data_IF_951999441383
#
_entry.id   IF_951999441383
#
_cell.length_a   1.000
_cell.length_b   1.000
_cell.length_c   1.000
_cell.angle_alpha   90.00
_cell.angle_beta   90.00
_cell.angle_gamma   90.00
#
_symmetry.space_group_name_H-M   'P 1'
#
loop_
_entity.id
_entity.type
_entity.pdbx_description
1 polymer ?
#
# COMPACT_ATOMS: atom_id res chain seq x y z
N UNK A 1 7.20 -62.99 -58.08
CA UNK A 1 8.27 -62.78 -59.15
C UNK A 1 9.22 -61.69 -58.79
N UNK A 2 10.68 -61.76 -58.48
CA UNK A 2 11.71 -62.34 -59.10
C UNK A 2 13.17 -61.16 -58.82
N UNK A 3 13.70 -61.94 -58.32
CA UNK A 3 15.38 -61.86 -58.71
C UNK A 3 15.84 -60.78 -58.79
N UNK A 4 16.52 -60.42 -58.19
CA UNK A 4 18.03 -61.04 -57.72
C UNK A 4 19.53 -59.88 -58.12
N UNK A 5 20.26 -59.53 -57.16
CA UNK A 5 22.15 -60.07 -57.31
C UNK A 5 22.76 -58.70 -58.23
N UNK A 6 23.57 -58.84 -58.01
CA UNK A 6 24.71 -59.08 -56.85
C UNK A 6 26.15 -57.81 -56.62
N UNK A 7 26.98 -57.62 -55.79
CA UNK A 7 28.10 -57.82 -55.78
C UNK A 7 28.76 -56.58 -56.84
N UNK A 8 30.45 -56.15 -56.26
CA UNK A 8 31.29 -56.89 -55.69
C UNK A 8 32.28 -55.84 -55.02
N UNK A 9 32.61 -55.66 -54.04
CA UNK A 9 34.49 -55.38 -53.49
C UNK A 9 35.02 -54.13 -54.26
N UNK A 10 36.01 -53.37 -54.08
CA UNK A 10 37.19 -53.59 -52.78
C UNK A 10 37.99 -52.52 -52.78
N UNK A 11 38.69 -52.61 -51.19
CA UNK A 11 39.90 -52.06 -50.79
C UNK A 11 40.29 -50.64 -50.87
N UNK A 12 40.35 -49.72 -49.60
CA UNK A 12 41.48 -49.81 -48.88
C UNK A 12 42.48 -48.53 -49.44
N UNK A 13 42.26 -47.91 -48.52
CA UNK A 13 44.06 -47.20 -47.93
C UNK A 13 43.29 -45.67 -46.82
N UNK A 14 43.94 -45.71 -45.88
CA UNK A 14 43.87 -44.87 -45.21
C UNK A 14 45.31 -44.55 -45.18
N UNK A 15 45.45 -43.43 -45.21
CA UNK A 15 45.69 -42.39 -43.71
C UNK A 15 46.00 -40.47 -43.52
N UNK A 16 45.02 -39.86 -42.76
CA UNK A 16 46.49 -39.15 -41.78
C UNK A 16 45.25 -38.37 -41.22
N UNK A 17 45.67 -37.90 -39.85
CA UNK A 17 45.06 -36.77 -38.75
C UNK A 17 44.83 -35.84 -39.78
N UNK A 18 44.15 -34.78 -39.09
CA UNK A 18 44.26 -33.72 -38.92
C UNK A 18 42.62 -33.23 -37.53
N UNK A 19 42.99 -33.00 -36.61
CA UNK A 19 42.16 -32.47 -35.27
C UNK A 19 41.56 -31.43 -35.67
N UNK A 20 40.50 -31.02 -35.70
CA UNK A 20 39.46 -29.38 -35.65
C UNK A 20 38.97 -29.60 -34.20
N UNK A 21 39.54 -28.69 -33.92
CA UNK A 21 38.57 -28.40 -32.58
C UNK A 21 37.21 -27.52 -32.86
N UNK A 22 36.27 -28.38 -32.17
CA UNK A 22 34.87 -27.86 -32.64
C UNK A 22 34.32 -27.39 -30.83
N UNK A 23 34.60 -25.65 -31.04
CA UNK A 23 33.90 -24.88 -30.00
C UNK A 23 32.76 -25.42 -29.57
N UNK A 24 32.24 -25.99 -28.83
CA UNK A 24 31.21 -26.14 -28.02
C UNK A 24 30.60 -24.56 -27.77
N UNK A 25 29.99 -23.90 -28.11
CA UNK A 25 28.81 -22.71 -27.97
C UNK A 25 28.21 -24.05 -26.48
N UNK A 26 28.73 -23.53 -25.48
CA UNK A 26 27.22 -23.83 -24.66
C UNK A 26 26.20 -22.49 -24.28
N UNK A 27 24.91 -22.92 -24.84
CA UNK A 27 23.61 -22.15 -24.69
C UNK A 27 23.39 -22.44 -23.15
N UNK A 28 23.78 -21.48 -22.18
CA UNK A 28 23.42 -21.72 -21.03
C UNK A 28 22.09 -20.77 -20.98
N UNK A 29 20.58 -20.88 -21.47
CA UNK A 29 19.10 -20.25 -20.82
C UNK A 29 19.51 -20.81 -19.10
N UNK A 30 19.82 -20.38 -18.56
CA UNK A 30 19.34 -20.51 -17.13
C UNK A 30 18.35 -19.49 -16.72
N UNK A 31 17.07 -19.73 -16.85
CA UNK A 31 15.97 -19.53 -16.38
C UNK A 31 16.04 -19.27 -14.90
N UNK A 32 17.01 -18.38 -14.04
CA UNK A 32 17.23 -18.35 -12.72
C UNK A 32 16.01 -18.39 -11.86
N UNK A 33 15.72 -19.38 -11.29
CA UNK A 33 14.49 -19.45 -10.31
C UNK A 33 14.38 -18.59 -9.17
N UNK A 34 14.12 -17.37 -8.75
CA UNK A 34 14.38 -16.45 -7.79
C UNK A 34 13.80 -17.06 -6.51
N UNK A 35 14.74 -18.40 -5.94
CA UNK A 35 14.25 -18.79 -4.54
C UNK A 35 14.75 -17.28 -3.82
N UNK A 36 13.90 -16.39 -2.75
CA UNK A 36 14.48 -15.71 -1.89
C UNK A 36 15.74 -15.59 -1.35
N UNK A 37 16.45 -14.73 -2.40
CA UNK A 37 18.22 -14.47 -1.70
C UNK A 37 18.29 -14.51 -0.45
N UNK A 38 19.20 -15.58 0.56
CA UNK A 38 19.81 -15.03 1.55
C UNK A 38 20.71 -14.05 1.11
N UNK A 39 20.40 -12.99 1.02
CA UNK A 39 21.23 -11.66 1.23
C UNK A 39 21.01 -10.90 2.51
N UNK A 40 21.48 -10.68 3.52
CA UNK A 40 21.19 -10.02 4.73
C UNK A 40 21.29 -8.70 4.21
N UNK A 41 20.24 -7.97 4.87
CA UNK A 41 19.78 -6.40 4.77
C UNK A 41 20.73 -5.81 5.04
N UNK A 42 21.86 -6.12 6.10
CA UNK A 42 22.88 -5.39 6.06
C UNK A 42 24.12 -5.45 4.85
N UNK A 43 24.35 -5.97 4.08
CA UNK A 43 24.84 -5.75 2.72
C UNK A 43 24.60 -5.25 1.44
N UNK A 44 23.46 -4.68 1.83
CA UNK A 44 22.30 -3.78 0.79
C UNK A 44 22.36 -2.67 1.29
N UNK A 45 21.61 -2.54 2.52
CA UNK A 45 21.11 -1.25 3.15
C UNK A 45 21.94 -0.81 4.53
N UNK A 46 22.01 0.86 4.61
CA UNK A 46 22.77 0.87 5.63
C UNK A 46 21.49 1.15 6.80
N UNK A 47 21.65 0.89 7.91
CA UNK A 47 20.29 1.23 8.87
C UNK A 47 20.99 3.01 9.83
N UNK A 48 19.93 4.21 9.80
CA UNK A 48 20.24 5.00 10.67
C UNK A 48 19.50 5.25 11.77
N UNK A 49 19.43 6.94 12.01
CA UNK A 49 18.40 6.65 13.61
C UNK A 49 16.73 6.17 13.20
N UNK A 50 16.73 6.22 14.28
CA UNK A 50 15.11 5.93 14.72
C UNK A 50 14.23 7.00 14.12
N UNK A 51 13.05 6.80 12.96
CA UNK A 51 11.89 7.85 12.43
C UNK A 51 10.80 7.74 13.42
N UNK A 52 10.21 6.38 13.73
CA UNK A 52 9.25 5.95 14.51
C UNK A 52 8.85 4.83 15.00
N UNK A 53 8.10 4.73 16.40
CA UNK A 53 7.69 3.67 16.62
C UNK A 53 5.91 3.59 16.78
N UNK A 54 5.42 2.45 16.64
CA UNK A 54 4.08 2.02 16.80
C UNK A 54 3.74 0.74 17.16
N UNK A 55 2.01 0.53 17.11
CA UNK A 55 1.67 -0.89 17.61
C UNK A 55 2.31 -1.69 16.41
N UNK A 56 2.46 -1.34 15.16
CA UNK A 56 3.02 -2.46 14.39
C UNK A 56 4.60 -2.46 14.01
N UNK A 57 5.41 -1.75 14.81
CA UNK A 57 6.78 -2.45 14.84
C UNK A 57 7.88 -0.78 14.92
N UNK A 58 9.05 -0.88 14.53
CA UNK A 58 9.68 0.42 14.79
C UNK A 58 10.16 0.49 13.10
N UNK A 59 10.45 2.02 12.79
CA UNK A 59 10.93 2.26 11.44
C UNK A 59 12.24 3.45 11.89
N UNK A 60 13.16 2.50 11.01
CA UNK A 60 14.37 3.60 10.84
C UNK A 60 15.16 4.03 9.47
N UNK A 61 15.48 5.18 9.22
CA UNK A 61 16.22 5.99 8.24
C UNK A 61 17.14 4.71 7.61
N UNK A 62 16.84 4.87 6.77
CA UNK A 62 17.81 4.23 5.84
C UNK A 62 18.39 4.78 4.82
N UNK A 63 19.80 4.04 3.94
CA UNK A 63 20.41 4.18 2.53
C UNK A 63 20.80 3.23 2.31
N UNK A 64 20.14 2.73 0.45
CA UNK A 64 20.84 1.87 -0.21
C UNK A 64 22.18 1.97 -0.53
N UNK A 65 22.69 0.74 -0.17
CA UNK A 65 24.57 1.03 -0.45
C UNK A 65 24.72 1.25 -1.65
N UNK A 66 24.15 0.42 -2.78
CA UNK A 66 24.16 0.36 -4.12
C UNK A 66 24.16 1.81 -4.98
N UNK A 67 23.66 3.08 -4.53
CA UNK A 67 23.69 4.29 -5.36
C UNK A 67 22.99 5.35 -3.97
N UNK A 68 22.74 4.97 -2.62
CA UNK A 68 22.77 6.22 -2.11
C UNK A 68 21.04 6.47 -1.73
N UNK A 69 20.29 5.60 -2.30
CA UNK A 69 18.81 5.93 -2.31
C UNK A 69 18.83 5.87 -0.89
N UNK A 70 17.84 7.00 -0.04
CA UNK A 70 16.89 7.17 1.17
C UNK A 70 15.73 6.05 1.02
N UNK A 71 15.92 5.35 2.19
CA UNK A 71 15.20 4.59 2.44
C UNK A 71 14.16 4.26 3.89
N UNK A 72 13.16 4.14 4.06
CA UNK A 72 12.56 3.81 5.07
C UNK A 72 13.03 2.17 5.80
N UNK A 73 13.32 1.63 6.58
CA UNK A 73 13.29 0.41 6.93
C UNK A 73 12.56 -0.17 8.22
N UNK A 74 11.46 -0.69 7.98
CA UNK A 74 10.21 -1.04 8.77
C UNK A 74 10.40 -2.43 9.15
N UNK A 75 10.50 -2.38 10.63
CA UNK A 75 10.47 -3.60 11.01
C UNK A 75 9.35 -4.54 11.47
N UNK A 76 8.28 -5.14 11.03
CA UNK A 76 6.99 -5.62 11.61
C UNK A 76 7.45 -6.86 12.66
N UNK A 77 6.96 -7.15 13.33
CA UNK A 77 6.21 -8.49 14.25
C UNK A 77 5.37 -9.24 12.74
N UNK A 78 6.40 -10.64 13.16
CA UNK A 78 5.40 -11.70 12.66
C UNK A 78 3.77 -11.45 12.87
N UNK A 79 3.17 -11.96 12.13
CA UNK A 79 1.61 -12.70 12.36
C UNK A 79 1.55 -13.45 11.45
N UNK A 80 0.20 -14.85 11.92
CA UNK A 80 0.12 -15.87 11.13
C UNK A 80 -0.85 -15.18 9.71
N UNK A 81 -1.40 -14.00 9.91
CA UNK A 81 -1.78 -13.96 8.66
C UNK A 81 -0.63 -13.81 7.68
N UNK A 82 -0.61 -14.93 6.52
CA UNK A 82 -0.03 -14.26 5.29
C UNK A 82 -1.29 -14.24 4.07
N UNK A 83 -0.41 -14.11 2.69
CA UNK A 83 -1.39 -14.30 1.68
C UNK A 83 0.04 -14.79 0.14
N UNK A 84 -0.64 -15.59 -0.29
CA UNK A 84 -0.44 -16.36 -1.46
C UNK A 84 -1.03 -15.22 -3.12
N UNK A 85 -0.01 -14.61 -3.49
CA UNK A 85 -0.27 -14.16 -4.80
C UNK A 85 0.50 -14.89 -6.06
N UNK A 86 -0.60 -14.52 -7.46
CA UNK A 86 -0.31 -15.01 -8.17
C UNK A 86 1.32 -14.99 -8.63
N UNK A 87 2.13 -15.96 -8.89
CA UNK A 87 2.95 -15.63 -9.72
C UNK A 87 4.42 -15.22 -8.99
N UNK A 88 4.31 -15.18 -7.29
CA UNK A 88 5.29 -14.91 -6.25
C UNK A 88 5.12 -16.50 -5.37
N UNK A 89 6.53 -16.87 -5.69
CA UNK A 89 7.25 -18.25 -4.60
C UNK A 89 6.46 -18.21 -3.48
N UNK A 90 5.29 -18.63 -2.98
CA UNK A 90 5.00 -18.67 -1.72
C UNK A 90 4.20 -18.11 -1.03
N UNK A 91 3.88 -17.84 0.40
CA UNK A 91 3.07 -17.35 0.88
C UNK A 91 4.00 -15.95 1.46
N UNK A 92 3.19 -15.17 1.42
CA UNK A 92 4.40 -13.65 2.20
C UNK A 92 3.52 -13.17 3.02
N UNK A 93 3.53 -12.56 4.05
CA UNK A 93 3.00 -11.76 4.77
C UNK A 93 2.29 -10.93 4.53
N UNK A 94 0.82 -10.38 5.16
CA UNK A 94 -0.43 -9.71 4.56
C UNK A 94 0.48 -8.73 4.39
N UNK A 95 0.53 -7.94 4.83
CA UNK A 95 0.99 -6.29 4.96
C UNK A 95 1.93 -6.57 3.79
N UNK A 96 2.82 -7.31 3.37
CA UNK A 96 3.66 -6.95 2.64
C UNK A 96 2.81 -7.47 0.81
N UNK A 97 2.28 -8.70 1.48
CA UNK A 97 1.33 -8.80 0.01
C UNK A 97 0.66 -7.77 -0.68
N UNK A 98 -0.09 -6.78 0.21
CA UNK A 98 -0.81 -5.68 0.10
C UNK A 98 0.14 -4.59 -0.46
N UNK A 99 1.03 -4.60 -0.14
CA UNK A 99 1.77 -3.45 -0.48
C UNK A 99 2.50 -3.69 -1.55
N UNK A 100 3.09 -4.98 -1.89
CA UNK A 100 2.82 -5.42 -3.52
C UNK A 100 2.38 -4.80 -4.34
N UNK A 101 0.37 -5.45 -4.24
CA UNK A 101 -0.45 -5.30 -5.18
C UNK A 101 -1.03 -4.02 -5.43
N UNK A 102 -0.46 -3.07 -4.14
CA UNK A 102 -0.76 -1.22 -5.01
C UNK A 102 0.52 -0.79 -5.48
N UNK A 103 2.27 -1.30 -5.23
CA UNK A 103 3.20 -1.49 -6.21
C UNK A 103 3.47 -1.53 -7.09
N UNK A 104 2.75 -1.68 -7.57
CA UNK A 104 2.89 -3.23 -9.33
C UNK A 104 3.37 -1.76 -10.00
N UNK A 105 3.17 -2.26 -11.99
CA UNK A 105 3.53 -1.62 -12.71
C UNK A 105 3.10 -0.25 -12.83
N UNK A 106 1.55 0.00 -12.58
CA UNK A 106 0.85 0.85 -12.01
C UNK A 106 0.74 1.82 -11.08
N UNK A 107 1.66 1.77 -10.18
CA UNK A 107 2.12 2.28 -9.00
C UNK A 107 1.37 3.82 -8.85
N UNK A 108 1.13 4.38 -8.03
CA UNK A 108 0.24 5.34 -7.56
C UNK A 108 1.10 6.25 -6.76
N UNK A 109 1.46 7.93 -7.16
CA UNK A 109 2.28 8.78 -6.07
C UNK A 109 1.85 8.88 -4.96
N UNK A 110 0.49 8.81 -4.93
CA UNK A 110 0.42 9.33 -3.54
C UNK A 110 -0.16 7.94 -2.24
N UNK A 111 0.32 6.89 -2.63
CA UNK A 111 0.25 5.45 -2.31
C UNK A 111 1.89 5.71 -1.59
N UNK A 112 2.95 5.15 -0.46
CA UNK A 112 4.43 5.11 -0.43
C UNK A 112 4.62 3.47 -0.65
N UNK A 113 5.62 3.38 -1.63
CA UNK A 113 6.54 2.19 -2.38
C UNK A 113 6.87 1.17 -1.10
N UNK A 114 6.71 0.07 -1.89
CA UNK A 114 7.71 -0.87 -1.16
C UNK A 114 8.72 -1.26 -2.07
N UNK A 115 9.92 -1.07 -1.79
CA UNK A 115 10.86 -1.46 -2.48
C UNK A 115 11.44 -2.76 -2.47
N UNK A 116 11.74 -3.43 -1.47
CA UNK A 116 12.20 -4.51 -1.09
C UNK A 116 11.95 -5.28 0.15
N UNK A 117 11.76 -6.68 0.85
CA UNK A 117 11.32 -7.27 1.58
C UNK A 117 11.99 -8.45 2.31
N UNK A 118 12.31 -8.16 3.60
CA UNK A 118 13.25 -9.71 4.11
C UNK A 118 12.44 -10.38 5.14
N UNK A 119 12.39 -11.98 4.78
CA UNK A 119 12.63 -12.92 5.99
C UNK A 119 13.05 -13.02 6.95
N UNK A 120 13.07 -12.09 8.41
CA UNK A 120 13.70 -12.06 9.35
C UNK A 120 13.61 -13.22 10.16
N UNK A 121 14.41 -13.47 11.36
CA UNK A 121 14.25 -14.48 12.15
C UNK A 121 12.66 -14.03 12.98
N UNK A 122 12.23 -12.94 13.74
CA UNK A 122 11.40 -12.73 14.80
C UNK A 122 10.30 -11.55 14.02
N UNK A 123 11.15 -10.63 13.23
CA UNK A 123 10.43 -10.16 12.10
C UNK A 123 10.13 -10.01 10.95
N UNK A 124 9.58 -9.78 9.61
CA UNK A 124 9.59 -9.19 8.20
C UNK A 124 10.11 -7.41 8.29
N UNK A 125 11.06 -7.44 7.66
CA UNK A 125 11.58 -6.17 7.73
C UNK A 125 11.21 -5.46 5.79
N UNK A 126 10.39 -4.28 6.18
CA UNK A 126 10.15 -3.68 4.77
C UNK A 126 11.25 -2.87 4.30
N UNK A 127 11.36 -2.66 3.04
CA UNK A 127 12.34 -1.53 2.37
C UNK A 127 11.12 -0.89 1.45
N UNK A 128 11.16 0.56 2.56
CA UNK A 128 10.08 1.61 2.21
C UNK A 128 10.79 2.99 1.20
N UNK A 129 10.14 3.77 0.64
CA UNK A 129 10.48 4.78 -0.26
C UNK A 129 10.49 5.90 1.11
N UNK A 130 11.72 6.92 1.31
CA UNK A 130 11.81 7.79 1.99
C UNK A 130 11.44 9.10 1.33
N UNK A 131 10.38 9.64 1.17
CA UNK A 131 10.40 11.11 1.14
C UNK A 131 11.15 12.19 1.91
N UNK A 132 12.08 13.09 2.01
CA UNK A 132 12.16 13.87 2.79
C UNK A 132 11.80 15.42 1.32
N UNK A 133 11.77 16.39 2.76
CA UNK A 133 11.01 16.87 3.55
C UNK A 133 9.81 15.89 3.68
N UNK A 134 9.87 14.91 4.87
CA UNK A 134 7.79 14.77 5.29
C UNK A 134 7.88 14.29 6.33
N UNK A 135 6.74 15.01 6.99
CA UNK A 135 6.12 14.64 8.46
C UNK A 135 4.43 13.68 8.14
N UNK A 136 4.18 12.66 9.21
CA UNK A 136 2.87 13.06 9.18
C UNK A 136 1.86 13.63 9.28
N UNK A 137 0.94 13.81 8.60
CA UNK A 137 -0.33 14.71 8.72
C UNK A 137 -0.82 15.08 10.06
N UNK A 138 -0.76 14.37 10.86
CA UNK A 138 -1.56 14.49 12.49
C UNK A 138 -0.11 16.12 12.60
N UNK A 139 0.94 15.90 12.68
CA UNK A 139 1.70 16.40 13.25
C UNK A 139 1.89 18.19 12.07
N UNK A 140 1.40 17.61 10.90
CA UNK A 140 1.77 18.56 9.95
C UNK A 140 0.05 19.75 10.22
N UNK A 141 -0.61 19.30 10.82
CA UNK A 141 -2.01 19.55 11.02
C UNK A 141 -1.57 20.82 12.55
N UNK A 142 -0.68 19.73 13.81
CA UNK A 142 -0.39 20.36 14.74
C UNK A 142 0.16 21.57 15.18
N UNK A 143 1.34 21.65 13.99
CA UNK A 143 2.17 22.72 13.71
C UNK A 143 1.48 23.49 12.69
N UNK A 144 1.01 23.75 12.18
CA UNK A 144 0.01 24.76 11.61
C UNK A 144 -1.40 25.45 12.51
N UNK A 145 -1.12 24.70 13.96
CA UNK A 145 -2.20 25.59 14.38
C UNK A 145 -3.27 24.59 14.84
N UNK A 146 -3.20 23.24 14.75
CA UNK A 146 -4.69 22.31 15.03
C UNK A 146 -5.42 21.63 13.69
N UNK A 147 -5.66 22.59 12.86
CA UNK A 147 -6.51 22.22 12.05
C UNK A 147 -5.81 22.97 10.49
N UNK A 148 -6.86 22.66 9.55
CA UNK A 148 -5.81 23.43 7.94
C UNK A 148 -7.27 24.03 7.65
N UNK A 149 -6.89 25.27 6.68
CA UNK A 149 -7.41 26.07 5.46
C UNK A 149 -8.51 24.76 5.23
N UNK A 150 -9.61 25.21 4.24
CA UNK A 150 -10.37 24.19 3.47
C UNK A 150 -9.71 24.23 2.10
N UNK A 151 -8.97 25.13 1.81
CA UNK A 151 -7.63 25.34 0.97
C UNK A 151 -7.00 24.30 0.24
N UNK A 152 -6.10 23.91 1.82
CA UNK A 152 -5.11 22.94 1.85
C UNK A 152 -5.71 21.58 2.56
N UNK A 153 -6.42 21.51 3.12
CA UNK A 153 -7.29 20.05 3.21
C UNK A 153 -7.82 19.85 1.72
N UNK A 154 -8.64 20.41 1.05
CA UNK A 154 -8.80 20.29 -0.37
C UNK A 154 -7.95 19.54 -1.07
N UNK A 155 -6.65 20.15 -1.14
CA UNK A 155 -5.45 19.60 -1.56
C UNK A 155 -4.82 18.19 -1.25
N UNK A 156 -4.98 18.16 0.11
CA UNK A 156 -4.51 17.01 0.80
C UNK A 156 -5.66 15.63 0.07
N UNK A 157 -6.77 15.86 0.43
CA UNK A 157 -8.24 15.10 -0.07
C UNK A 157 -7.96 14.26 -1.48
N UNK A 158 -8.18 15.52 -2.55
CA UNK A 158 -7.64 14.95 -3.81
C UNK A 158 -6.89 13.45 -3.56
N UNK A 159 -5.71 13.88 -3.30
CA UNK A 159 -4.69 12.75 -3.09
C UNK A 159 -5.04 11.54 -3.00
N UNK A 160 -5.49 11.84 -1.04
CA UNK A 160 -5.91 10.92 -0.08
C UNK A 160 -6.98 9.76 -1.44
N UNK A 161 -7.99 10.60 -2.05
CA UNK A 161 -9.18 9.84 -2.72
C UNK A 161 -8.40 9.10 -3.82
N UNK A 162 -7.16 9.55 -4.36
CA UNK A 162 -5.89 8.83 -5.42
C UNK A 162 -5.62 7.79 -5.14
N UNK A 163 -5.15 7.91 -3.85
CA UNK A 163 -4.16 6.52 -2.97
C UNK A 163 -5.67 5.61 -2.64
N UNK A 164 -6.64 6.21 -2.44
CA UNK A 164 -7.79 5.09 -1.91
C UNK A 164 -8.28 4.29 -2.96
N UNK A 165 -8.59 5.19 -4.37
CA UNK A 165 -9.11 4.51 -5.67
C UNK A 165 -8.14 3.58 -5.83
N UNK A 166 -6.43 4.41 -6.23
CA UNK A 166 -5.50 3.12 -6.56
C UNK A 166 -5.41 1.75 -5.39
N UNK A 167 -5.76 1.84 -4.16
CA UNK A 167 -5.91 1.01 -3.27
C UNK A 167 -7.20 -0.12 -3.64
N UNK A 168 -8.44 0.32 -4.14
CA UNK A 168 -9.30 -0.45 -4.31
C UNK A 168 -9.34 -1.20 -5.78
N UNK A 169 -8.58 -0.21 -6.86
CA UNK A 169 -8.72 -0.99 -8.14
C UNK A 169 -6.98 -1.99 -8.12
N UNK A 170 -6.28 -2.14 -7.07
CA UNK A 170 -5.92 -3.12 -7.05
C UNK A 170 -6.42 -3.99 -5.65
N UNK A 171 -6.97 -4.11 -5.75
CA UNK A 171 -7.83 -5.21 -4.80
C UNK A 171 -8.02 -5.18 -3.27
N UNK A 172 -7.41 -3.54 -2.98
CA UNK A 172 -6.99 -3.75 -1.48
C UNK A 172 -7.53 -2.52 -0.72
N UNK A 173 -7.94 -3.41 0.10
CA UNK A 173 -8.63 -2.32 1.20
C UNK A 173 -7.60 -2.01 2.68
N UNK A 174 -7.42 -0.66 2.90
CA UNK A 174 -6.37 0.03 3.67
C UNK A 174 -6.92 -0.49 5.29
N UNK A 175 -8.27 0.17 5.38
CA UNK A 175 -8.84 0.11 6.94
C UNK A 175 -8.47 1.17 8.19
N UNK A 176 -7.23 1.83 8.02
CA UNK A 176 -6.85 2.45 9.26
C UNK A 176 -6.66 4.16 8.22
N UNK A 177 -7.44 4.49 7.37
CA UNK A 177 -7.64 5.57 7.10
C UNK A 177 -7.47 6.78 8.42
N UNK A 178 -6.62 7.38 8.46
CA UNK A 178 -6.05 8.87 9.08
C UNK A 178 -5.21 9.77 9.02
N UNK A 179 -5.47 10.75 10.00
CA UNK A 179 -4.27 11.49 9.90
C UNK A 179 -2.47 10.82 10.38
N UNK A 180 -2.15 10.13 11.05
CA UNK A 180 -0.97 9.54 11.37
C UNK A 180 -0.81 8.34 10.06
N UNK A 181 -1.77 8.17 9.27
CA UNK A 181 -1.36 7.12 8.17
C UNK A 181 -1.05 7.74 6.66
N UNK A 182 -0.61 9.20 6.61
CA UNK A 182 -0.34 9.81 5.65
C UNK A 182 0.87 10.89 6.04
N UNK A 183 1.50 10.39 4.94
CA UNK A 183 2.49 10.95 5.00
C UNK A 183 2.37 12.25 4.01
N UNK A 184 2.97 13.95 4.48
CA UNK A 184 3.04 15.25 3.65
C UNK A 184 4.37 15.75 3.85
N UNK A 185 4.37 15.77 2.32
CA UNK A 185 6.03 16.60 1.86
C UNK A 185 6.08 17.80 2.70
N UNK A 186 6.31 18.78 2.99
CA UNK A 186 6.70 19.73 3.72
C UNK A 186 6.77 20.92 3.03
N UNK A 187 7.16 20.93 1.62
CA UNK A 187 7.71 21.39 0.54
C UNK A 187 6.93 21.56 -0.67
N UNK A 188 6.00 20.35 -0.55
CA UNK A 188 5.43 20.30 -2.32
C UNK A 188 3.93 20.06 -2.19
N UNK A 189 3.69 19.79 -0.39
CA UNK A 189 2.35 19.41 -0.25
C UNK A 189 2.33 17.81 -0.51
N UNK A 190 2.94 17.20 -1.60
CA UNK A 190 2.72 15.92 -1.99
C UNK A 190 2.06 15.08 -0.62
N UNK A 191 1.00 14.01 -0.61
CA UNK A 191 0.56 13.55 0.54
C UNK A 191 0.90 11.67 -0.20
N UNK A 192 1.28 10.64 1.03
CA UNK A 192 1.53 9.12 0.51
C UNK A 192 1.10 8.27 1.64
N UNK A 193 -0.06 7.75 1.34
CA UNK A 193 -0.89 7.28 2.07
C UNK A 193 0.25 5.97 2.81
N UNK A 194 -0.06 5.55 3.91
CA UNK A 194 1.37 4.58 4.26
C UNK A 194 0.72 3.48 5.27
N UNK A 195 1.26 2.61 5.98
CA UNK A 195 0.72 1.80 6.76
C UNK A 195 -0.27 0.60 6.58
N UNK A 196 -0.10 -0.43 6.16
CA UNK A 196 -1.24 -1.62 5.76
C UNK A 196 -1.02 -2.53 6.40
N UNK A 197 -0.70 -2.48 7.81
CA UNK A 197 -0.80 -3.37 9.08
C UNK A 197 -2.13 -3.59 9.01
N UNK A 198 -2.94 -3.11 9.17
CA UNK A 198 -4.65 -3.22 9.49
C UNK A 198 -5.28 -3.55 8.17
N UNK A 199 -4.52 -3.41 6.80
CA UNK A 199 -5.87 -4.23 5.72
C UNK A 199 -5.87 -5.59 5.51
N UNK A 200 -6.57 -4.88 4.40
CA UNK A 200 -6.84 -6.64 3.74
C UNK A 200 -7.09 -6.67 2.51
N UNK A 201 -7.83 -7.67 1.78
CA UNK A 201 -8.27 -8.04 0.34
C UNK A 201 -9.44 -7.51 0.04
N UNK A 202 -9.30 -6.36 -0.55
CA UNK A 202 -10.78 -6.09 -0.74
C UNK A 202 -11.54 -7.14 -1.48
N UNK A 203 -13.32 -6.79 -1.20
CA UNK A 203 -14.02 -7.69 -1.58
C UNK A 203 -15.36 -6.81 -1.07
N UNK A 204 -16.27 -7.76 -2.23
CA UNK A 204 -17.90 -7.68 -2.11
C UNK A 204 -18.53 -8.07 -0.98
N UNK A 205 -17.94 -8.77 -0.25
CA UNK A 205 -18.69 -9.27 1.28
C UNK A 205 -18.47 -8.72 2.52
N UNK A 206 -18.60 -8.99 3.30
CA UNK A 206 -19.20 -8.13 5.00
C UNK A 206 -17.86 -9.16 5.09
N UNK A 207 -16.89 -7.82 5.96
CA UNK A 207 -15.84 -7.86 6.96
C UNK A 207 -16.55 -8.25 8.29
N UNK A 208 -16.09 -9.47 9.17
CA UNK A 208 -17.02 -9.50 10.56
C UNK A 208 -15.93 -9.32 11.62
N UNK A 209 -14.91 -8.86 11.38
CA UNK A 209 -13.30 -8.75 12.08
C UNK A 209 -13.02 -7.40 11.74
N UNK A 210 -13.51 -6.19 12.55
CA UNK A 210 -12.73 -4.94 12.30
C UNK A 210 -11.03 -5.00 12.90
N UNK A 211 -9.98 -4.47 11.99
CA UNK A 211 -8.82 -4.08 11.82
C UNK A 211 -8.75 -2.36 12.03
N UNK A 212 -7.80 -1.50 12.67
CA UNK A 212 -7.78 -0.15 12.87
C UNK A 212 -8.38 0.24 13.88
N UNK A 213 -8.11 1.85 13.74
CA UNK A 213 -8.60 2.38 15.16
C UNK A 213 -9.77 2.73 14.91
N UNK A 214 -10.47 2.39 16.72
CA UNK A 214 -11.77 2.30 16.74
C UNK A 214 -12.87 3.47 16.44
N UNK A 215 -12.32 4.71 17.16
CA UNK A 215 -12.51 5.64 17.15
C UNK A 215 -13.08 6.51 15.46
N UNK A 216 -12.63 5.64 14.47
CA UNK A 216 -12.52 5.74 12.99
C UNK A 216 -13.64 4.99 12.21
N UNK A 217 -14.33 3.84 12.90
CA UNK A 217 -15.27 2.55 13.03
C UNK A 217 -16.68 3.03 12.39
N UNK A 218 -16.85 3.07 11.05
CA UNK A 218 -18.39 3.21 10.75
C UNK A 218 -19.54 2.37 11.97
N UNK A 219 -20.91 3.69 12.06
CA UNK A 219 -21.64 2.74 12.99
C UNK A 219 -22.00 1.14 12.55
N UNK A 220 -22.04 0.81 11.62
CA UNK A 220 -22.80 -0.46 11.41
C UNK A 220 -21.83 -1.69 11.66
N UNK A 221 -20.48 -1.19 11.86
CA UNK A 221 -19.72 -2.09 13.18
C UNK A 221 -20.11 -2.02 14.07
N UNK A 222 -20.40 -1.20 14.84
CA UNK A 222 -20.86 -0.91 16.60
C UNK A 222 -22.29 -1.78 16.49
N UNK A 223 -23.44 -1.78 15.05
CA UNK A 223 -24.90 -2.46 15.53
C UNK A 223 -24.97 -3.77 15.42
N UNK A 224 -24.37 -4.31 14.15
CA UNK A 224 -24.16 -5.54 13.38
C UNK A 224 -23.19 -6.16 13.62
N UNK A 225 -21.66 -6.03 13.48
CA UNK A 225 -20.74 -6.28 13.56
C UNK A 225 -20.13 -6.83 12.66
N UNK A 226 -20.51 -6.37 11.56
CA UNK A 226 -20.32 -6.46 9.67
C UNK A 226 -19.98 -5.49 9.43
N UNK A 227 -19.40 -4.91 8.34
CA UNK A 227 -19.34 -3.95 7.30
C UNK A 227 -19.22 -4.17 5.89
N UNK A 228 -19.07 -3.07 4.68
CA UNK A 228 -18.44 -3.52 3.46
C UNK A 228 -17.22 -2.19 3.26
N UNK A 229 -16.44 -2.75 2.66
CA UNK A 229 -15.28 -1.86 2.52
C UNK A 229 -15.70 -0.48 1.75
N UNK A 230 -16.13 -0.53 0.64
CA UNK A 230 -16.38 1.02 0.09
C UNK A 230 -17.02 2.02 1.35
N UNK A 231 -18.13 1.61 2.12
CA UNK A 231 -18.69 2.47 3.01
C UNK A 231 -18.21 2.79 4.43
N UNK A 232 -17.09 1.39 4.41
CA UNK A 232 -16.38 2.07 5.71
C UNK A 232 -15.28 2.98 5.31
N UNK A 233 -14.87 2.70 4.38
CA UNK A 233 -13.92 4.10 3.84
C UNK A 233 -13.89 5.01 3.42
N UNK A 234 -14.98 5.19 3.28
CA UNK A 234 -16.13 6.19 2.63
C UNK A 234 -16.40 7.15 4.35
N UNK A 235 -16.56 6.27 5.13
CA UNK A 235 -17.05 7.18 6.97
C UNK A 235 -15.64 7.45 7.18
N UNK A 236 -14.80 6.45 7.24
CA UNK A 236 -13.16 7.02 7.73
C UNK A 236 -12.67 8.06 6.76
N UNK A 237 -12.87 8.44 5.54
CA UNK A 237 -12.60 9.55 4.71
C UNK A 237 -13.11 11.19 5.24
N UNK A 238 -14.62 10.74 5.55
CA UNK A 238 -15.55 11.70 6.64
C UNK A 238 -15.02 12.32 7.73
N UNK A 239 -14.31 11.53 8.21
CA UNK A 239 -14.19 11.69 9.68
C UNK A 239 -12.54 12.10 9.45
N UNK A 240 -11.74 11.57 8.64
CA UNK A 240 -10.53 12.30 8.18
C UNK A 240 -10.69 13.96 7.65
N UNK A 241 -11.84 14.17 6.77
CA UNK A 241 -11.46 15.59 6.67
C UNK A 241 -12.45 16.45 7.62
N UNK A 242 -13.48 15.94 8.17
CA UNK A 242 -14.09 16.82 9.48
C UNK A 242 -12.52 16.89 10.41
N UNK A 243 -11.75 16.28 10.60
CA UNK A 243 -10.68 16.28 11.75
C UNK A 243 -9.74 17.27 11.44
N UNK A 244 -9.24 17.61 9.44
CA UNK A 244 -8.72 18.04 8.85
C UNK A 244 -9.31 20.00 9.06
N UNK A 245 -10.41 20.29 8.78
CA UNK A 245 -11.07 21.06 9.26
C UNK A 245 -11.65 21.67 10.14
N UNK A 246 -11.90 20.95 11.32
CA UNK A 246 -12.32 21.35 12.21
C UNK A 246 -11.26 21.67 13.79
N UNK A 247 -10.43 20.71 13.74
CA UNK A 247 -9.25 20.29 14.16
C UNK A 247 -9.32 19.37 15.68
N UNK A 248 -10.85 18.84 15.82
CA UNK A 248 -11.26 17.63 16.54
C UNK A 248 -11.90 16.92 15.81
N UNK A 249 -12.03 15.60 16.46
CA UNK A 249 -13.22 13.99 15.87
C UNK A 249 -14.27 14.32 16.06
N UNK A 250 -14.73 14.13 14.79
CA UNK A 250 -16.47 13.97 14.66
C UNK A 250 -17.35 13.26 16.00
N UNK A 251 -16.57 12.75 16.64
CA UNK A 251 -16.98 11.55 17.68
C UNK A 251 -16.20 11.04 18.43
N UNK A 252 -16.65 11.33 19.54
CA UNK A 252 -15.65 10.76 20.68
C UNK A 252 -15.66 9.34 21.80
N UNK A 253 -16.69 8.82 20.95
CA UNK A 253 -17.01 7.62 21.44
C UNK A 253 -18.12 6.78 20.68
N UNK A 254 -18.25 5.73 20.91
CA UNK A 254 -19.42 4.46 19.88
C UNK A 254 -20.82 5.10 20.28
N UNK A 255 -21.26 5.87 21.20
CA UNK A 255 -22.37 6.50 21.08
C UNK A 255 -22.83 7.61 20.41
N UNK A 256 -21.45 8.05 20.31
CA UNK A 256 -21.89 9.61 19.13
C UNK A 256 -21.75 8.56 18.03
N UNK A 257 -20.69 7.88 17.45
CA UNK A 257 -20.84 7.20 16.32
C UNK A 257 -21.99 6.61 15.91
N UNK A 258 -22.49 5.98 16.72
CA UNK A 258 -24.19 5.65 16.56
C UNK A 258 -24.90 6.12 16.06
N UNK A 259 -25.20 7.64 16.79
CA UNK A 259 -25.94 8.90 16.72
C UNK A 259 -26.13 9.73 15.52
N UNK A 260 -24.38 9.96 14.74
CA UNK A 260 -23.85 10.30 13.46
C UNK A 260 -24.39 11.53 13.24
N UNK A 261 -24.54 12.79 14.75
CA UNK A 261 -24.87 14.13 14.74
C UNK A 261 -24.02 14.50 15.14
N UNK A 262 -23.66 15.97 13.70
CA UNK A 262 -22.42 16.14 13.13
C UNK A 262 -22.70 17.87 14.20
N UNK A 263 -21.84 18.77 14.45
CA UNK A 263 -22.01 19.89 14.69
C UNK A 263 -20.50 20.28 14.41
N UNK A 264 -20.70 21.70 13.47
CA UNK A 264 -19.55 22.05 12.55
C UNK A 264 -19.43 23.63 13.30
N UNK A 265 -17.87 24.28 13.03
CA UNK A 265 -17.89 25.48 13.11
C UNK A 265 -18.44 26.33 12.38
N UNK A 266 -18.25 27.57 12.60
CA UNK A 266 -19.27 28.65 11.59
C UNK A 266 -18.13 28.84 10.45
N UNK A 267 -16.91 28.62 10.61
CA UNK A 267 -15.98 28.53 9.57
C UNK A 267 -15.77 27.72 8.83
N UNK A 268 -16.39 26.61 8.63
CA UNK A 268 -16.68 25.56 7.46
C UNK A 268 -18.24 25.72 6.64
N UNK A 269 -16.96 25.83 5.42
CA UNK A 269 -18.39 26.25 4.35
C UNK A 269 -19.45 25.22 3.99
N UNK A 270 -20.41 25.50 3.73
CA UNK A 270 -21.72 24.93 3.22
C UNK A 270 -21.03 23.82 2.32
N UNK A 271 -20.59 23.91 1.46
CA UNK A 271 -19.59 22.98 0.50
C UNK A 271 -18.99 21.91 1.36
N UNK A 272 -18.02 22.33 2.37
CA UNK A 272 -17.60 21.65 3.09
C UNK A 272 -18.26 20.14 3.80
N UNK A 273 -19.30 20.95 4.09
CA UNK A 273 -20.23 20.11 5.50
C UNK A 273 -21.24 19.26 4.67
N UNK A 274 -21.78 19.79 3.78
CA UNK A 274 -22.29 19.22 2.46
C UNK A 274 -21.61 17.48 2.40
N UNK A 275 -19.71 17.55 1.54
CA UNK A 275 -19.48 16.55 1.56
C UNK A 275 -19.16 15.51 3.00
N UNK A 276 -19.16 16.29 4.29
CA UNK A 276 -18.40 15.35 5.28
C UNK A 276 -19.87 14.88 5.84
N UNK A 277 -20.88 15.32 5.42
CA UNK A 277 -22.54 14.75 6.04
C UNK A 277 -22.57 13.78 4.72
N UNK A 278 -22.04 13.59 3.19
CA UNK A 278 -22.12 13.19 2.36
C UNK A 278 -21.67 11.35 3.30
N UNK A 279 -20.55 11.77 3.56
CA UNK A 279 -19.44 10.75 3.98
C UNK A 279 -19.77 10.01 5.35
N UNK A 280 -20.42 10.96 6.01
CA UNK A 280 -20.70 10.55 7.79
C UNK A 280 -22.19 9.67 8.04
N UNK A 281 -22.62 9.22 6.63
CA UNK A 281 -24.43 9.07 6.80
C UNK A 281 -24.10 7.41 7.40
N UNK A 282 -25.03 7.97 8.47
CA UNK A 282 -25.47 6.26 9.24
C UNK A 282 -25.32 5.24 8.72
N UNK A 283 -26.41 5.09 7.62
CA UNK A 283 -26.93 3.80 6.71
C UNK A 283 -25.89 3.94 6.05
N UNK A 284 -25.22 2.69 5.92
CA UNK A 284 -24.08 2.77 4.91
C UNK A 284 -24.18 2.40 3.60
N UNK A 285 -25.56 2.26 3.31
CA UNK A 285 -26.18 2.39 1.87
C UNK A 285 -26.50 3.54 1.33
N UNK A 286 -26.54 4.90 2.13
CA UNK A 286 -26.59 5.96 1.94
C UNK A 286 -25.61 6.88 1.76
N UNK A 287 -24.33 6.21 1.96
CA UNK A 287 -22.98 6.75 1.67
C UNK A 287 -22.48 6.83 0.35
N UNK A 288 -22.02 8.26 0.31
CA UNK A 288 -21.57 8.21 -1.48
C UNK A 288 -20.46 7.46 -2.10
N UNK A 289 -20.26 7.40 -3.20
CA UNK A 289 -19.48 6.16 -3.43
C UNK A 289 -17.80 7.09 -3.23
N UNK A 290 -16.84 6.73 -3.54
CA UNK A 290 -15.11 7.16 -3.64
C UNK A 290 -15.51 7.91 -4.49
N UNK A 291 -16.08 7.40 -6.11
CA UNK A 291 -16.13 8.31 -7.30
C UNK A 291 -17.18 9.50 -7.01
N UNK A 292 -18.27 9.29 -6.29
CA UNK A 292 -19.11 10.49 -5.80
C UNK A 292 -18.24 11.74 -5.20
N UNK A 293 -17.90 10.98 -4.17
CA UNK A 293 -16.75 12.31 -3.44
C UNK A 293 -15.93 13.35 -4.47
N UNK A 294 -14.98 12.07 -5.31
CA UNK A 294 -14.21 12.54 -6.01
C UNK A 294 -14.46 13.49 -6.74
N UNK A 295 -16.31 13.67 -7.42
CA UNK A 295 -17.29 14.69 -8.32
C UNK A 295 -17.72 15.59 -7.52
N UNK A 296 -17.42 15.74 -6.04
CA UNK A 296 -18.15 16.97 -5.30
C UNK A 296 -17.35 18.26 -5.76
N UNK A 297 -18.48 18.91 -5.33
CA UNK A 297 -18.29 20.45 -6.33
C UNK A 297 -17.07 21.07 -5.26
N UNK A 298 -17.16 20.84 -4.11
CA UNK A 298 -16.20 21.57 -2.92
C UNK A 298 -15.03 20.83 -3.49
N UNK A 299 -14.34 19.79 -3.77
CA UNK A 299 -13.14 19.20 -4.34
C UNK A 299 -12.59 19.55 -6.03
N UNK A 300 -13.76 20.21 -6.17
CA UNK A 300 -14.06 20.83 -7.85
C UNK A 300 -13.01 21.87 -8.28
N UNK A 301 -13.37 23.02 -6.65
CA UNK A 301 -12.60 24.30 -6.41
C UNK A 301 -11.48 24.76 -6.72
N UNK A 302 -11.25 25.65 -7.47
CA UNK A 302 -9.66 25.73 -7.39
C UNK A 302 -8.80 26.98 -6.47
#
# INVERSE_FOLDING_TARGET
MGKKRSHSDSADESPAKRRRESTEVRSTDEVGSKTPRKEHLEDLYLQGHLLGTGGYGAVFAGIRKADGFPVAIKYARKTEKKLELPGLDGPMPLEVALMKLVSNESSCANVLKLIDWFDGPQDYIMILERPDPCEDLFDFCKRKGGLLSEGVARHVMVQVLHALRHCQDSGVLHRDLKSENLLIRTDTLEVKLIDFGCGDIWTDSHYTKYSGTKIFAPPEWFLSREYLAGPATVWSVGVTLFTLVCGYLPFHNQTAIISGRLKFPPWVSSGCCNLIRGCLRRKAANRRSLEQIQRHLWLQQK
#
